data_IF_372040111650
#
_entry.id   IF_372040111650
#
_cell.length_a   1.000
_cell.length_b   1.000
_cell.length_c   1.000
_cell.angle_alpha   90.00
_cell.angle_beta   90.00
_cell.angle_gamma   90.00
#
_symmetry.space_group_name_H-M   'P 1'
#
loop_
_entity.id
_entity.type
_entity.pdbx_description
1 polymer ?
#
# COMPACT_ATOMS: atom_id res chain seq x y z
N UNK A 1 2.24 12.68 9.97
CA UNK A 1 1.90 12.48 8.59
C UNK A 1 0.31 12.71 7.91
N UNK A 2 0.93 13.22 6.56
CA UNK A 2 -0.11 13.88 6.23
C UNK A 2 -1.26 12.91 5.11
N UNK A 3 -2.62 13.17 5.17
CA UNK A 3 -3.48 12.21 4.95
C UNK A 3 -3.09 11.68 3.98
N UNK A 4 -2.49 12.14 2.57
CA UNK A 4 -2.14 12.12 0.99
C UNK A 4 -1.01 12.12 1.74
N UNK A 5 -0.19 10.74 1.05
CA UNK A 5 1.66 10.02 0.68
C UNK A 5 1.44 10.15 -0.93
N UNK A 6 3.38 10.27 -1.01
CA UNK A 6 3.24 9.47 -2.17
C UNK A 6 3.95 8.18 -2.22
N UNK A 7 3.15 7.27 -3.42
CA UNK A 7 3.64 5.72 -3.12
C UNK A 7 5.04 5.96 -4.37
N UNK A 8 6.21 5.04 -3.72
CA UNK A 8 7.36 5.07 -4.68
C UNK A 8 7.49 4.26 -5.70
N UNK A 9 6.39 3.18 -6.08
CA UNK A 9 6.13 2.11 -7.24
C UNK A 9 6.88 2.57 -8.50
N UNK A 10 6.37 3.37 -8.82
CA UNK A 10 6.77 3.80 -10.46
C UNK A 10 7.64 5.22 -10.88
N UNK A 11 8.28 5.13 -9.40
CA UNK A 11 9.52 6.42 -9.42
C UNK A 11 10.67 5.74 -10.45
N UNK A 12 10.86 6.00 -11.29
CA UNK A 12 12.02 5.53 -12.04
C UNK A 12 12.39 6.30 -13.82
N UNK A 13 13.34 6.79 -13.88
CA UNK A 13 13.07 7.65 -15.27
C UNK A 13 12.56 7.43 -16.52
N UNK A 14 12.46 5.77 -16.43
CA UNK A 14 12.20 5.17 -17.48
C UNK A 14 10.32 5.45 -17.56
N UNK A 15 9.76 5.50 -16.12
CA UNK A 15 7.98 5.77 -16.29
C UNK A 15 8.30 7.15 -16.44
N UNK A 16 8.63 7.64 -15.37
CA UNK A 16 8.94 9.41 -15.23
C UNK A 16 9.58 10.34 -15.98
N UNK A 17 9.49 11.14 -16.20
CA UNK A 17 10.78 11.71 -17.19
C UNK A 17 11.54 12.14 -16.28
N UNK A 18 11.47 13.05 -15.23
CA UNK A 18 12.28 13.37 -14.27
C UNK A 18 11.66 13.12 -12.89
N UNK A 19 11.51 11.88 -12.29
CA UNK A 19 10.92 11.66 -11.20
C UNK A 19 11.50 12.54 -9.93
N UNK A 20 12.80 12.93 -9.79
CA UNK A 20 13.28 13.96 -8.44
C UNK A 20 12.23 15.05 -8.76
N UNK A 21 12.00 15.52 -9.91
CA UNK A 21 11.37 17.18 -9.19
C UNK A 21 10.01 16.56 -9.16
N UNK A 22 9.18 15.20 -9.22
CA UNK A 22 8.15 14.45 -8.43
C UNK A 22 8.13 14.81 -7.27
N UNK A 23 9.17 14.35 -6.70
CA UNK A 23 9.24 13.92 -5.58
C UNK A 23 9.64 15.35 -4.64
N UNK A 24 10.44 16.38 -4.92
CA UNK A 24 10.55 17.31 -4.56
C UNK A 24 8.96 17.79 -4.55
N UNK A 25 8.15 18.42 -5.95
CA UNK A 25 7.17 18.83 -6.40
C UNK A 25 5.93 18.53 -5.01
N UNK A 26 5.96 16.99 -4.77
CA UNK A 26 5.60 16.66 -3.53
C UNK A 26 5.74 17.19 -2.16
N UNK A 27 6.73 17.16 -1.94
CA UNK A 27 7.49 18.03 -0.93
C UNK A 27 7.00 19.30 -0.76
N UNK A 28 6.84 20.18 -1.66
CA UNK A 28 6.57 21.01 -1.44
C UNK A 28 4.96 22.18 -1.52
N UNK A 29 3.97 20.80 -2.19
CA UNK A 29 2.79 21.03 -2.11
C UNK A 29 2.41 20.18 -0.42
N UNK A 30 3.23 19.95 0.24
CA UNK A 30 3.45 19.91 1.56
C UNK A 30 3.04 18.24 1.79
N UNK A 31 3.50 17.11 1.20
CA UNK A 31 3.15 16.26 1.74
C UNK A 31 4.44 15.86 2.47
N UNK A 32 4.51 15.51 3.52
CA UNK A 32 5.42 14.79 4.47
C UNK A 32 5.68 13.45 4.38
N UNK A 33 4.79 12.15 3.68
CA UNK A 33 4.93 10.65 3.88
C UNK A 33 5.23 10.22 2.62
N UNK A 34 6.48 9.55 2.67
CA UNK A 34 7.04 9.02 1.53
C UNK A 34 7.01 7.48 1.73
N UNK A 35 6.65 6.53 0.74
CA UNK A 35 6.81 4.74 1.04
C UNK A 35 7.60 4.23 -0.55
N UNK A 36 8.45 3.74 -0.06
CA UNK A 36 8.84 3.29 -0.82
C UNK A 36 9.41 1.41 -0.39
N UNK A 37 10.30 0.73 -1.46
CA UNK A 37 10.50 -0.34 -0.76
C UNK A 37 11.86 -0.56 -1.49
N UNK A 38 12.80 -1.79 -1.49
CA UNK A 38 14.21 -2.19 -2.03
C UNK A 38 13.87 -2.32 -3.70
N UNK A 39 13.01 -2.85 -4.02
CA UNK A 39 12.59 -3.30 -5.81
C UNK A 39 11.54 -2.57 -6.09
N UNK A 40 11.21 -1.20 -5.53
CA UNK A 40 9.77 -0.65 -6.33
C UNK A 40 11.27 -0.08 -7.21
N UNK A 41 10.56 -0.08 -8.98
CA UNK A 41 11.29 1.12 -10.16
C UNK A 41 12.58 -0.24 -9.72
N UNK A 42 12.79 -1.22 -9.37
CA UNK A 42 14.05 -1.83 -9.71
C UNK A 42 15.25 -1.36 -8.74
N UNK A 43 14.86 -0.36 -7.65
CA UNK A 43 15.09 -0.43 -7.15
C UNK A 43 15.76 1.19 -6.86
N UNK A 44 15.37 1.84 -7.96
CA UNK A 44 15.68 2.90 -8.58
C UNK A 44 14.34 3.91 -7.08
N UNK A 45 13.80 3.47 -6.89
CA UNK A 45 12.88 4.64 -5.86
C UNK A 45 13.51 4.67 -4.62
N UNK A 46 13.79 4.30 -4.11
CA UNK A 46 15.07 3.90 -2.70
C UNK A 46 15.89 5.44 -3.02
N UNK A 47 16.62 5.51 -4.32
CA UNK A 47 17.62 6.42 -4.58
C UNK A 47 17.16 7.62 -4.73
N UNK A 48 16.22 7.90 -5.88
CA UNK A 48 15.61 9.08 -5.80
C UNK A 48 15.08 9.83 -4.91
N UNK A 49 13.91 9.20 -3.82
CA UNK A 49 13.55 9.31 -2.81
C UNK A 49 15.22 10.20 -1.99
N UNK A 50 15.97 9.28 -1.47
CA UNK A 50 17.02 9.48 -0.58
C UNK A 50 17.64 10.73 -1.38
N UNK A 51 18.35 11.22 -2.51
CA UNK A 51 18.30 11.99 -3.50
C UNK A 51 17.82 13.39 -3.33
N UNK A 52 16.30 13.24 -3.61
CA UNK A 52 15.49 14.47 -3.26
C UNK A 52 15.24 15.38 -2.07
N UNK A 53 15.21 14.30 -1.00
CA UNK A 53 14.68 14.20 0.47
C UNK A 53 15.94 14.18 1.23
N UNK A 54 17.07 13.98 0.95
CA UNK A 54 18.27 13.83 2.10
C UNK A 54 18.07 15.08 3.41
N UNK A 55 18.14 16.09 3.18
CA UNK A 55 17.74 17.21 4.08
C UNK A 55 16.72 17.77 4.38
N UNK A 56 15.54 17.00 4.13
CA UNK A 56 14.05 17.33 4.00
C UNK A 56 13.40 16.57 5.66
N UNK A 57 12.52 17.39 6.26
CA UNK A 57 12.25 16.22 7.40
C UNK A 57 10.57 16.43 6.90
N UNK A 58 10.75 14.94 6.74
CA UNK A 58 9.61 14.27 6.32
C UNK A 58 9.44 12.53 7.01
N UNK A 59 8.81 12.03 6.77
CA UNK A 59 8.46 10.54 7.30
C UNK A 59 8.58 9.65 6.09
N UNK A 60 9.55 8.72 6.50
CA UNK A 60 9.82 7.97 5.37
C UNK A 60 9.64 6.29 6.09
N UNK A 61 8.85 5.31 4.57
CA UNK A 61 8.61 4.20 5.27
C UNK A 61 9.40 3.71 4.12
N UNK A 62 10.25 2.74 4.35
CA UNK A 62 10.31 1.46 3.61
C UNK A 62 10.26 -0.05 4.16
N UNK A 63 10.60 -0.74 3.54
CA UNK A 63 10.64 -2.47 3.44
C UNK A 63 11.39 -3.14 3.29
N UNK A 64 11.25 -4.06 4.33
CA UNK A 64 11.91 -5.68 4.36
C UNK A 64 11.91 -6.74 3.66
N UNK A 65 12.20 -7.75 2.65
CA UNK A 65 11.84 -9.16 2.12
C UNK A 65 11.92 -8.44 0.99
N UNK A 66 11.26 -9.96 0.28
CA UNK A 66 10.80 -9.27 -0.78
C UNK A 66 12.07 -9.35 -1.98
N UNK A 67 13.05 -10.25 -1.71
CA UNK A 67 14.06 -10.09 -2.54
C UNK A 67 13.52 -10.29 -3.83
N UNK A 68 13.40 -11.47 -4.53
CA UNK A 68 12.81 -11.77 -6.05
C UNK A 68 10.94 -12.90 -5.61
N UNK A 69 10.39 -12.98 -6.65
CA UNK A 69 9.07 -13.61 -6.34
C UNK A 69 9.00 -14.89 -6.07
N UNK A 70 9.89 -15.81 -5.89
CA UNK A 70 10.14 -17.16 -5.99
C UNK A 70 11.49 -17.71 -4.73
N UNK A 71 12.36 -16.54 -4.96
CA UNK A 71 13.37 -16.57 -4.06
C UNK A 71 13.83 -15.77 -3.40
N UNK A 72 14.94 -16.27 -1.96
CA UNK A 72 15.57 -15.21 -0.98
C UNK A 72 15.76 -15.96 0.01
N UNK A 73 16.49 -14.87 0.67
CA UNK A 73 16.75 -15.36 1.87
C UNK A 73 16.26 -14.83 2.80
N UNK A 74 15.06 -15.42 3.26
CA UNK A 74 13.89 -15.18 4.46
C UNK A 74 14.23 -15.50 5.73
N UNK A 75 14.87 -16.98 5.36
CA UNK A 75 15.49 -17.44 6.53
C UNK A 75 16.70 -17.10 7.36
N UNK A 76 16.92 -16.23 6.90
CA UNK A 76 18.35 -15.13 6.81
C UNK A 76 19.17 -14.18 7.95
N UNK A 77 18.90 -13.88 9.26
CA UNK A 77 18.37 -13.03 10.01
C UNK A 77 19.95 -11.69 9.23
N UNK A 78 20.99 -11.89 8.92
CA UNK A 78 22.10 -11.08 8.54
C UNK A 78 21.33 -10.72 7.00
N UNK A 79 20.82 -11.58 6.06
CA UNK A 79 20.06 -10.86 5.38
C UNK A 79 19.39 -9.22 5.24
N UNK A 80 18.33 -9.62 6.08
CA UNK A 80 17.80 -8.91 6.27
C UNK A 80 18.23 -7.25 7.21
N UNK A 81 19.66 -7.70 8.06
CA UNK A 81 20.43 -6.86 8.70
C UNK A 81 20.99 -5.92 7.11
N UNK A 82 21.69 -6.99 6.55
CA UNK A 82 22.73 -6.28 4.85
C UNK A 82 21.42 -5.28 4.08
N UNK A 83 20.03 -5.68 4.00
CA UNK A 83 19.14 -4.93 3.52
C UNK A 83 18.89 -3.77 4.15
N UNK A 84 18.50 -3.55 5.06
CA UNK A 84 18.18 -2.47 5.84
C UNK A 84 19.39 -1.81 6.19
N UNK A 85 20.59 -1.95 6.35
CA UNK A 85 22.01 -0.75 5.92
C UNK A 85 22.01 -0.02 4.74
N UNK A 86 21.67 -1.06 3.94
CA UNK A 86 21.55 -1.32 1.84
C UNK A 86 20.73 -0.33 1.67
N UNK A 87 19.14 -0.05 2.63
CA UNK A 87 18.32 0.90 2.26
C UNK A 87 18.53 2.47 2.47
N UNK A 88 19.45 2.06 4.64
CA UNK A 88 19.38 3.18 4.95
C UNK A 88 20.68 4.20 4.57
N UNK A 89 21.53 3.51 3.63
CA UNK A 89 22.74 4.46 3.09
C UNK A 89 22.08 5.07 1.49
N UNK A 90 21.24 4.07 1.07
CA UNK A 90 20.59 4.56 -0.73
C UNK A 90 19.94 5.85 0.03
N UNK A 91 18.77 5.76 0.95
CA UNK A 91 17.89 6.35 1.69
C UNK A 91 18.39 7.92 2.39
N UNK A 92 20.08 7.79 2.46
CA UNK A 92 20.50 8.75 2.86
C UNK A 92 20.37 9.56 4.56
N UNK A 93 19.69 8.18 5.38
CA UNK A 93 19.59 8.11 6.59
C UNK A 93 20.11 7.18 7.57
N UNK A 94 19.90 8.01 9.08
CA UNK A 94 20.59 6.93 9.82
C UNK A 94 19.58 6.24 10.33
N UNK A 95 17.90 6.10 10.08
CA UNK A 95 16.75 5.74 10.68
C UNK A 95 15.63 6.05 9.51
N UNK A 96 14.76 5.11 9.97
CA UNK A 96 13.62 5.42 8.99
C UNK A 96 12.34 5.46 10.21
N UNK A 97 10.89 6.42 10.04
CA UNK A 97 10.30 6.63 10.65
C UNK A 97 9.05 5.25 10.47
N UNK A 98 8.63 4.51 9.59
CA UNK A 98 7.96 3.08 9.74
C UNK A 98 8.75 1.85 8.79
N UNK A 99 9.06 1.05 9.77
CA UNK A 99 9.56 -0.07 8.56
C UNK A 99 8.78 -1.34 8.59
N UNK A 100 8.33 -1.63 6.98
CA UNK A 100 7.51 -3.08 7.04
C UNK A 100 7.63 -3.90 6.71
N UNK A 101 7.19 -5.21 6.80
CA UNK A 101 7.53 -6.74 6.56
C UNK A 101 6.69 -6.78 5.25
N UNK A 102 7.71 -6.87 4.03
CA UNK A 102 6.89 -6.68 2.70
C UNK A 102 5.86 -7.95 2.49
N UNK A 103 4.61 -7.32 2.50
CA UNK A 103 3.55 -8.36 1.97
C UNK A 103 3.90 -9.45 3.03
N UNK A 104 3.38 -9.13 4.50
CA UNK A 104 3.47 -10.29 5.64
C UNK A 104 2.50 -11.84 5.80
N UNK A 105 1.41 -11.30 4.54
CA UNK A 105 0.73 -12.47 4.22
C UNK A 105 1.24 -13.63 3.35
N UNK A 106 2.57 -13.25 3.14
CA UNK A 106 3.12 -14.52 2.53
C UNK A 106 3.97 -15.61 3.44
N UNK A 107 3.58 -16.59 3.14
CA UNK A 107 4.05 -17.73 4.17
C UNK A 107 5.74 -18.10 4.39
N UNK A 108 6.47 -17.29 3.10
CA UNK A 108 7.85 -17.16 3.31
C UNK A 108 8.86 -16.85 4.50
N UNK A 109 8.10 -15.93 5.44
CA UNK A 109 8.65 -15.21 6.20
C UNK A 109 8.34 -15.99 7.48
N UNK A 110 7.31 -16.53 7.20
CA UNK A 110 7.13 -17.99 8.33
C UNK A 110 7.17 -19.38 8.14
N UNK A 111 7.84 -20.08 7.48
CA UNK A 111 8.08 -21.73 7.53
C UNK A 111 8.94 -21.87 6.49
N UNK A 112 9.74 -22.68 7.64
CA UNK A 112 11.01 -23.19 6.44
C UNK A 112 10.29 -24.28 5.57
N UNK A 113 10.70 -23.84 4.14
CA UNK A 113 9.99 -24.34 3.05
C UNK A 113 11.56 -23.84 1.81
N UNK A 114 11.80 -25.30 1.23
CA UNK A 114 12.37 -25.37 -0.32
C UNK A 114 11.18 -24.63 -1.01
N UNK A 115 10.38 -24.45 -1.70
CA UNK A 115 9.45 -23.86 -2.37
C UNK A 115 8.55 -22.95 -1.30
N UNK A 116 8.80 -21.83 -1.25
CA UNK A 116 7.44 -21.12 -1.05
C UNK A 116 6.41 -20.89 -1.29
N UNK A 117 4.98 -21.18 -0.78
CA UNK A 117 3.78 -21.27 -1.01
C UNK A 117 3.44 -19.46 -1.06
N UNK A 118 2.81 -19.43 -2.48
CA UNK A 118 2.93 -18.24 -2.36
C UNK A 118 0.68 -17.63 -1.72
N UNK A 119 0.57 -16.32 -1.30
CA UNK A 119 -0.81 -15.94 -0.78
C UNK A 119 -1.98 -16.64 -0.91
N UNK A 120 -1.87 -17.24 -1.82
CA UNK A 120 -3.14 -18.05 -2.49
C UNK A 120 -3.13 -19.83 -2.36
N UNK A 121 -2.12 -19.93 -1.54
CA UNK A 121 -1.84 -21.29 -0.95
C UNK A 121 -1.66 -21.36 0.49
N UNK A 122 -1.84 -19.99 0.75
CA UNK A 122 -1.70 -19.72 2.84
C UNK A 122 -3.11 -19.98 3.41
N UNK A 123 -3.59 -20.59 3.82
CA UNK A 123 -4.83 -20.66 4.55
C UNK A 123 -5.02 -20.49 5.68
N UNK A 124 -6.26 -20.25 6.51
CA UNK A 124 -6.14 -19.42 7.74
C UNK A 124 -6.10 -20.04 8.85
N UNK A 125 -6.45 -21.32 8.78
CA UNK A 125 -5.76 -22.41 9.89
C UNK A 125 -4.10 -23.27 9.82
N UNK A 126 -3.44 -22.36 9.09
CA UNK A 126 -2.17 -22.62 9.42
C UNK A 126 -1.70 -21.98 10.73
N UNK A 127 -0.31 -22.42 10.80
CA UNK A 127 0.14 -22.25 12.25
C UNK A 127 1.84 -22.19 12.01
N UNK A 128 1.97 -20.57 12.30
CA UNK A 128 3.62 -20.09 11.84
C UNK A 128 3.86 -20.08 13.52
N UNK A 129 5.37 -20.40 13.33
CA UNK A 129 5.90 -19.22 14.42
C UNK A 129 6.08 -18.13 14.14
N UNK A 130 5.74 -17.15 14.84
CA UNK A 130 6.22 -15.46 14.04
C UNK A 130 7.17 -15.31 15.03
N UNK A 131 7.17 -16.27 16.15
CA UNK A 131 8.29 -15.18 17.26
C UNK A 131 9.48 -15.72 17.00
N UNK A 132 9.69 -16.94 16.39
CA UNK A 132 10.90 -17.51 16.26
C UNK A 132 11.42 -17.02 14.32
N UNK A 133 10.59 -16.82 14.23
CA UNK A 133 11.11 -16.39 12.70
C UNK A 133 12.18 -15.58 12.51
N UNK A 134 13.08 -15.04 11.29
CA UNK A 134 13.86 -14.33 11.31
C UNK A 134 14.00 -12.89 10.89
N UNK A 135 12.95 -12.75 10.68
CA UNK A 135 12.07 -11.60 10.35
C UNK A 135 11.80 -10.46 11.90
N UNK A 136 10.94 -11.37 12.63
CA UNK A 136 10.49 -11.08 13.85
C UNK A 136 12.15 -10.44 14.22
N UNK A 137 13.36 -11.44 14.88
CA UNK A 137 14.49 -11.30 15.24
C UNK A 137 14.96 -9.85 14.65
N UNK A 138 14.85 -9.65 13.53
CA UNK A 138 15.82 -8.68 13.00
C UNK A 138 15.20 -7.34 13.22
N UNK A 139 13.71 -7.16 13.38
CA UNK A 139 12.66 -6.35 13.41
C UNK A 139 13.12 -5.64 14.94
N UNK A 140 13.15 -6.56 15.85
CA UNK A 140 13.69 -6.33 17.45
C UNK A 140 14.87 -5.62 17.28
N UNK A 141 15.73 -6.40 17.01
CA UNK A 141 17.56 -6.01 16.95
C UNK A 141 17.52 -4.11 16.11
N UNK A 142 16.54 -4.19 15.06
CA UNK A 142 16.07 -2.91 14.08
C UNK A 142 16.35 -1.88 15.27
N UNK A 143 14.93 -1.95 15.67
CA UNK A 143 14.51 -1.20 16.87
C UNK A 143 15.03 -1.36 17.86
N UNK A 144 15.63 -2.12 18.68
CA UNK A 144 16.68 -1.59 19.46
C UNK A 144 18.03 -1.37 19.37
N UNK A 145 18.57 -1.10 18.17
CA UNK A 145 19.51 -0.05 17.31
C UNK A 145 19.20 1.08 17.28
N UNK A 146 17.85 1.86 17.44
CA UNK A 146 17.52 2.45 16.76
C UNK A 146 17.32 2.94 15.17
N UNK A 147 17.44 2.47 14.71
CA UNK A 147 17.29 2.39 12.94
C UNK A 147 16.39 2.48 12.74
N UNK A 148 15.03 1.95 12.75
CA UNK A 148 13.84 2.18 12.84
C UNK A 148 12.93 2.45 14.06
N UNK A 149 11.84 3.28 13.69
CA UNK A 149 10.78 3.86 15.07
C UNK A 149 10.00 3.04 15.27
N UNK A 150 9.00 2.50 14.24
CA UNK A 150 8.08 2.13 13.81
C UNK A 150 7.86 0.69 13.14
N UNK A 151 7.16 -0.44 13.91
CA UNK A 151 7.09 -1.78 13.10
C UNK A 151 5.72 -2.03 12.19
N UNK A 152 5.77 -1.68 11.07
CA UNK A 152 4.80 -1.89 10.42
C UNK A 152 4.78 -3.37 9.65
N UNK A 153 3.01 -3.72 8.75
CA UNK A 153 2.91 -4.51 8.38
C UNK A 153 2.43 -4.30 6.95
N UNK A 154 3.17 -5.20 5.79
CA UNK A 154 2.20 -4.99 4.29
C UNK A 154 1.14 -5.56 3.76
N UNK A 155 0.42 -5.92 2.89
CA UNK A 155 -0.30 -6.84 2.04
C UNK A 155 -1.13 -6.39 1.22
N UNK A 156 -1.95 -7.85 0.78
CA UNK A 156 -3.00 -7.76 -0.19
C UNK A 156 -4.16 -8.68 0.20
N UNK A 157 -4.09 -9.42 1.46
CA UNK A 157 -4.89 -10.10 1.20
C UNK A 157 -5.34 -9.90 3.66
N UNK A 158 -6.47 -9.49 3.30
CA UNK A 158 -7.18 -8.93 4.53
C UNK A 158 -7.96 -9.70 5.39
N UNK A 159 -7.67 -11.21 4.95
CA UNK A 159 -7.75 -12.07 5.85
C UNK A 159 -6.57 -12.64 7.23
N UNK A 160 -5.36 -12.92 5.96
CA UNK A 160 -4.33 -13.40 6.35
C UNK A 160 -3.67 -12.42 7.08
N UNK A 161 -3.47 -10.60 6.45
CA UNK A 161 -3.58 -9.96 7.59
C UNK A 161 -4.18 -9.65 9.14
N UNK A 162 -5.46 -10.07 8.79
CA UNK A 162 -6.24 -10.37 10.30
C UNK A 162 -4.83 -10.94 11.34
N UNK A 163 -5.08 -12.07 10.63
CA UNK A 163 -4.08 -13.12 11.34
C UNK A 163 -2.69 -12.88 11.56
N UNK A 164 -2.42 -12.59 11.12
CA UNK A 164 -0.65 -11.69 11.91
C UNK A 164 -0.90 -10.56 12.44
N UNK A 165 -1.96 -9.60 12.66
CA UNK A 165 -2.04 -8.83 13.44
C UNK A 165 -2.93 -9.59 14.63
N UNK A 166 -3.61 -10.57 14.91
CA UNK A 166 -3.43 -11.11 15.98
C UNK A 166 -2.73 -11.57 16.58
N UNK A 167 -1.69 -12.58 16.42
CA UNK A 167 -0.93 -13.83 16.02
C UNK A 167 0.41 -13.13 16.58
N UNK A 168 1.05 -12.02 16.17
CA UNK A 168 2.39 -11.63 15.56
C UNK A 168 2.77 -11.35 17.21
N UNK A 169 3.94 -11.09 17.67
CA UNK A 169 4.80 -10.95 18.95
C UNK A 169 4.79 -9.91 19.42
N UNK A 170 5.47 -9.16 18.16
CA UNK A 170 5.82 -7.75 18.88
C UNK A 170 4.64 -6.38 18.43
N UNK A 171 4.70 -5.47 19.02
CA UNK A 171 3.86 -4.10 18.45
C UNK A 171 3.73 -4.17 17.00
N UNK A 172 3.28 -4.29 16.70
CA UNK A 172 2.77 -3.47 15.23
C UNK A 172 2.23 -2.24 15.02
N UNK A 173 2.85 -0.95 14.57
CA UNK A 173 2.57 0.30 14.97
C UNK A 173 1.32 0.87 13.71
N UNK A 174 2.25 -0.06 12.49
CA UNK A 174 1.08 0.45 10.62
C UNK A 174 1.00 -0.20 10.28
N UNK A 175 0.15 -0.33 9.58
CA UNK A 175 -0.52 -1.24 8.38
C UNK A 175 -0.54 -0.91 7.21
N UNK A 176 0.35 -1.09 5.97
CA UNK A 176 -0.33 -0.80 4.94
C UNK A 176 -0.84 -1.88 3.73
N UNK A 177 -2.27 -1.49 3.62
CA UNK A 177 -3.12 -2.42 2.86
C UNK A 177 -2.97 -2.00 1.35
N UNK A 178 -3.19 -2.84 0.05
CA UNK A 178 -2.92 -2.29 -0.80
C UNK A 178 -4.14 -3.31 -1.29
N UNK A 179 -4.74 -2.48 -2.28
CA UNK A 179 -5.85 -3.08 -3.15
C UNK A 179 -7.42 -3.89 -2.35
N UNK A 180 -7.00 -3.61 -0.87
CA UNK A 180 -8.54 -4.51 -0.81
C UNK A 180 -9.18 -2.77 0.16
N UNK A 181 -9.27 -2.05 -0.36
CA UNK A 181 -10.57 -1.12 -0.21
C UNK A 181 -10.26 0.31 -1.17
N UNK A 182 -11.29 0.33 -1.83
CA UNK A 182 -11.53 1.07 -2.80
C UNK A 182 -12.71 2.12 -3.33
N UNK A 183 -12.87 2.83 -4.44
CA UNK A 183 -14.58 2.71 -4.35
C UNK A 183 -15.14 1.54 -4.98
N UNK A 184 -14.85 0.53 -5.57
CA UNK A 184 -15.87 -0.68 -5.93
C UNK A 184 -15.11 -2.14 -5.18
N UNK A 185 -14.16 -2.66 -4.48
CA UNK A 185 -13.18 -3.67 -3.24
C UNK A 185 -13.64 -3.05 -2.13
N UNK A 186 -13.93 -3.87 -0.72
CA UNK A 186 -13.52 -3.33 0.15
C UNK A 186 -13.38 -4.55 1.27
N UNK A 187 -12.64 -5.45 1.27
CA UNK A 187 -12.14 -6.37 1.61
C UNK A 187 -11.70 -6.86 2.49
N UNK A 188 -11.22 -5.50 3.08
CA UNK A 188 -10.61 -4.70 4.50
C UNK A 188 -11.82 -4.30 5.14
N UNK A 189 -12.97 -3.68 5.38
CA UNK A 189 -13.62 -3.33 5.78
C UNK A 189 -14.49 -4.13 7.02
N UNK A 190 -14.59 -5.33 7.07
CA UNK A 190 -15.26 -6.56 7.70
C UNK A 190 -14.24 -6.25 8.99
N UNK A 191 -13.07 -7.01 8.48
CA UNK A 191 -12.44 -7.57 9.51
C UNK A 191 -10.92 -6.85 9.87
N UNK A 192 -10.36 -6.15 9.01
CA UNK A 192 -8.63 -6.24 8.79
C UNK A 192 -8.47 -4.81 9.53
N UNK A 193 -9.38 -3.54 8.81
CA UNK A 193 -9.39 -2.50 9.41
C UNK A 193 -9.90 -2.19 10.53
N UNK A 194 -11.31 -2.95 11.48
CA UNK A 194 -11.77 -2.82 12.52
C UNK A 194 -10.95 -3.81 13.57
N UNK A 195 -9.83 -4.94 13.18
CA UNK A 195 -8.91 -5.76 14.25
C UNK A 195 -7.77 -4.12 14.38
N UNK A 196 -7.28 -3.22 12.87
CA UNK A 196 -6.31 -2.91 13.31
C UNK A 196 -6.49 -1.41 14.27
N UNK A 197 -7.69 -1.19 14.08
CA UNK A 197 -8.43 0.02 15.56
C UNK A 197 -8.30 -0.22 16.48
N UNK A 198 -8.92 -1.85 16.66
CA UNK A 198 -9.08 -1.89 18.37
C UNK A 198 -7.21 -2.41 18.69
N UNK A 199 -6.72 -2.42 18.06
CA UNK A 199 -4.91 -2.31 18.39
C UNK A 199 -4.47 -1.76 18.39
N UNK A 200 -5.29 -0.41 18.05
CA UNK A 200 -4.18 0.96 18.05
C UNK A 200 -3.23 1.04 17.14
N UNK A 201 -3.71 0.54 15.60
CA UNK A 201 -2.92 0.65 14.87
C UNK A 201 -2.95 1.31 13.57
N UNK A 202 -2.11 1.91 13.32
CA UNK A 202 -2.18 3.26 12.19
C UNK A 202 -2.77 2.61 10.55
N UNK A 203 -3.97 2.73 9.84
CA UNK A 203 -4.00 2.29 8.71
C UNK A 203 -3.62 3.48 7.29
N UNK A 204 -2.46 2.65 7.29
CA UNK A 204 -2.42 3.05 5.51
C UNK A 204 -2.61 2.66 4.43
N UNK A 205 -3.43 2.98 3.40
CA UNK A 205 -4.29 2.45 2.31
C UNK A 205 -3.17 2.44 1.04
N UNK A 206 -2.49 1.98 0.04
CA UNK A 206 -1.99 1.63 -0.67
C UNK A 206 -3.20 1.26 -2.04
N UNK A 207 -2.46 1.86 -3.15
CA UNK A 207 -3.16 1.50 -4.24
C UNK A 207 -4.43 1.47 -4.42
N UNK A 208 -4.89 3.46 -3.94
CA UNK A 208 -6.58 3.52 -3.95
C UNK A 208 -7.11 3.71 -5.66
N UNK A 209 -6.41 3.72 -6.63
CA UNK A 209 -6.57 3.80 -7.66
C UNK A 209 -6.63 2.47 -8.49
N UNK A 210 -6.26 1.48 -7.84
CA UNK A 210 -5.94 0.02 -8.47
C UNK A 210 -5.41 0.03 -9.37
N UNK A 211 -4.52 0.70 -9.46
CA UNK A 211 -2.93 0.71 -10.50
C UNK A 211 -4.09 1.24 -12.02
N UNK A 212 -4.35 2.27 -11.90
CA UNK A 212 -4.80 3.26 -12.82
C UNK A 212 -6.29 2.74 -13.22
N UNK A 213 -6.78 1.39 -13.09
CA UNK A 213 -8.35 0.92 -13.82
C UNK A 213 -9.14 1.80 -12.72
N UNK A 214 -9.09 2.80 -11.73
CA UNK A 214 -9.98 3.56 -10.89
C UNK A 214 -9.65 5.61 -11.06
N UNK A 215 -8.31 5.44 -12.37
CA UNK A 215 -8.23 6.56 -12.11
C UNK A 215 -8.45 7.68 -13.60
N UNK A 216 -8.97 6.97 -14.69
CA UNK A 216 -10.02 7.33 -16.20
C UNK A 216 -11.15 6.16 -16.60
N UNK A 217 -12.46 6.88 -16.69
CA UNK A 217 -13.18 5.77 -17.53
C UNK A 217 -12.40 4.90 -18.25
N UNK A 218 -13.37 3.68 -18.48
CA UNK A 218 -12.98 2.76 -19.46
C UNK A 218 -14.19 2.26 -20.09
N UNK A 219 -15.09 3.02 -20.81
CA UNK A 219 -16.06 2.71 -21.32
C UNK A 219 -16.14 1.15 -22.48
N UNK A 220 -15.17 0.63 -23.05
CA UNK A 220 -14.62 -0.39 -23.70
C UNK A 220 -15.08 -1.44 -22.82
N UNK A 221 -14.47 -1.37 -21.55
CA UNK A 221 -14.45 -2.51 -20.26
C UNK A 221 -16.20 -2.97 -20.30
N UNK A 222 -17.18 -2.00 -20.85
CA UNK A 222 -18.73 -2.18 -20.35
C UNK A 222 -19.56 -3.51 -21.64
N UNK A 223 -18.18 -3.10 -22.37
CA UNK A 223 -18.93 -4.04 -23.85
C UNK A 223 -18.13 -5.40 -23.93
N UNK A 224 -16.36 -5.04 -23.83
CA UNK A 224 -15.54 -6.54 -23.88
C UNK A 224 -14.90 -6.29 -22.65
N UNK A 225 -15.34 -6.92 -21.55
CA UNK A 225 -14.90 -7.03 -20.61
C UNK A 225 -13.38 -8.10 -20.24
N UNK A 226 -12.28 -6.95 -19.88
CA UNK A 226 -11.27 -7.75 -19.16
C UNK A 226 -10.82 -9.11 -18.44
N UNK A 227 -10.34 -10.00 -19.06
CA UNK A 227 -9.86 -11.65 -18.10
C UNK A 227 -10.52 -11.26 -16.33
N UNK A 228 -9.97 -10.16 -16.13
CA UNK A 228 -10.28 -9.75 -14.87
C UNK A 228 -11.26 -9.15 -14.10
N UNK A 229 -12.34 -9.09 -15.33
CA UNK A 229 -13.76 -8.46 -14.71
C UNK A 229 -14.83 -9.53 -15.22
N UNK A 230 -15.15 -10.17 -13.92
CA UNK A 230 -16.19 -10.58 -14.15
C UNK A 230 -17.41 -9.91 -14.15
N UNK A 231 -18.67 -10.45 -14.09
CA UNK A 231 -20.37 -9.85 -14.78
C UNK A 231 -20.66 -8.52 -13.22
N UNK A 232 -20.26 -9.17 -12.13
CA UNK A 232 -20.43 -8.29 -11.14
C UNK A 232 -19.65 -7.54 -10.56
N UNK A 233 -18.37 -7.02 -11.00
CA UNK A 233 -17.58 -6.26 -11.48
C UNK A 233 -17.70 -4.76 -12.72
N UNK A 234 -18.36 -5.78 -13.57
CA UNK A 234 -18.65 -4.80 -14.83
C UNK A 234 -20.09 -3.97 -14.16
N UNK A 235 -20.94 -4.70 -13.57
CA UNK A 235 -22.05 -3.99 -13.32
C UNK A 235 -21.84 -3.00 -12.20
N UNK A 236 -20.37 -3.12 -10.97
CA UNK A 236 -20.04 -1.77 -10.63
C UNK A 236 -19.08 -0.50 -11.27
N UNK A 237 -18.51 -1.33 -12.14
CA UNK A 237 -18.02 -0.08 -13.00
C UNK A 237 -19.07 0.61 -13.93
N UNK A 238 -19.72 0.07 -14.18
CA UNK A 238 -21.45 0.66 -14.87
C UNK A 238 -22.07 1.64 -14.18
N UNK A 239 -22.33 1.89 -13.11
CA UNK A 239 -22.85 1.96 -11.86
C UNK A 239 -21.95 3.24 -11.54
N UNK A 240 -20.52 2.85 -11.38
CA UNK A 240 -19.61 4.22 -11.04
C UNK A 240 -19.27 4.87 -12.01
N UNK A 241 -19.28 4.63 -13.48
CA UNK A 241 -19.27 5.36 -14.25
C UNK A 241 -20.72 6.15 -14.16
N UNK A 242 -21.53 5.88 -14.25
CA UNK A 242 -22.99 6.76 -14.25
C UNK A 242 -22.94 7.81 -13.48
N UNK A 243 -22.19 7.35 -12.02
CA UNK A 243 -21.72 8.73 -10.87
C UNK A 243 -21.19 9.31 -11.84
N UNK A 244 -20.39 9.20 -12.33
CA UNK A 244 -19.08 10.23 -12.66
C UNK A 244 -19.63 10.99 -14.01
N UNK A 245 -20.46 10.42 -14.80
CA UNK A 245 -21.19 11.31 -16.05
C UNK A 245 -22.72 11.94 -15.27
N UNK A 246 -22.66 11.60 -14.19
CA UNK A 246 -23.99 12.52 -13.67
C UNK A 246 -23.35 13.90 -12.94
N UNK A 247 -22.22 13.83 -11.95
CA UNK A 247 -21.34 14.79 -11.08
C UNK A 247 -20.69 15.72 -12.05
N UNK A 248 -20.26 14.86 -13.26
CA UNK A 248 -18.64 15.57 -13.76
C UNK A 248 -17.48 15.69 -13.00
N UNK A 249 -17.79 14.88 -11.63
CA UNK A 249 -16.42 14.10 -10.98
C UNK A 249 -15.78 13.05 -11.22
N UNK A 250 -14.38 13.27 -11.32
CA UNK A 250 -13.07 12.24 -12.12
C UNK A 250 -13.37 10.94 -11.01
N UNK A 251 -12.91 9.86 -11.69
CA UNK A 251 -12.57 9.38 -10.79
C UNK A 251 -11.73 9.09 -10.44
N UNK A 252 -10.47 9.96 -10.52
CA UNK A 252 -9.65 10.02 -9.70
C UNK A 252 -10.24 11.12 -8.10
N UNK A 253 -10.58 11.91 -8.77
CA UNK A 253 -10.83 12.82 -7.67
C UNK A 253 -12.31 12.16 -6.22
N UNK A 254 -13.33 11.02 -7.14
CA UNK A 254 -14.21 10.80 -6.29
C UNK A 254 -13.34 9.54 -5.40
N UNK A 255 -12.57 8.68 -5.54
CA UNK A 255 -11.79 7.81 -5.08
C UNK A 255 -10.93 8.99 -3.64
N UNK A 256 -10.64 9.76 -4.20
CA UNK A 256 -9.32 10.24 -3.14
C UNK A 256 -10.49 11.10 -2.07
N UNK A 257 -11.27 11.53 -2.74
CA UNK A 257 -12.41 12.39 -1.22
C UNK A 257 -12.99 11.46 -0.62
N UNK A 258 -13.72 10.03 -1.40
CA UNK A 258 -14.53 8.89 -0.97
C UNK A 258 -13.41 8.42 0.48
N UNK A 259 -12.14 8.15 -0.05
CA UNK A 259 -11.26 7.37 0.83
C UNK A 259 -10.65 7.87 1.98
N UNK A 260 -10.45 9.51 1.95
CA UNK A 260 -9.63 10.18 2.94
C UNK A 260 -11.36 10.50 3.76
N UNK A 261 -12.50 10.17 3.21
CA UNK A 261 -13.68 10.47 4.37
C UNK A 261 -13.67 9.75 5.51
N UNK A 262 -12.85 8.88 5.50
CA UNK A 262 -13.12 7.34 6.03
C UNK A 262 -12.06 8.19 7.51
N UNK A 263 -12.43 7.74 8.26
CA UNK A 263 -11.80 8.50 10.25
C UNK A 263 -10.62 7.49 10.30
N UNK A 264 -10.82 6.16 10.01
CA UNK A 264 -10.35 5.04 10.15
C UNK A 264 -8.65 4.96 9.22
N UNK A 265 -8.69 5.32 8.39
CA UNK A 265 -7.35 5.53 7.47
C UNK A 265 -6.14 6.95 8.06
N UNK A 266 -5.03 6.95 7.98
CA UNK A 266 -4.37 7.27 8.65
C UNK A 266 -3.50 8.45 7.66
N UNK A 267 -3.81 7.09 6.35
CA UNK A 267 -3.21 7.94 5.42
C UNK A 267 -3.45 7.17 4.16
N UNK A 268 -3.23 7.98 2.74
CA UNK A 268 -3.70 7.09 1.39
C UNK A 268 -2.44 7.42 0.50
N UNK A 269 -2.04 6.41 0.37
CA UNK A 269 -0.62 6.50 -0.19
C UNK A 269 -1.13 6.51 -2.35
N UNK A 270 -0.79 7.84 -2.72
CA UNK A 270 -1.04 7.53 -4.04
C UNK A 270 0.23 7.38 -5.06
N UNK A 271 0.35 6.66 -6.06
CA UNK A 271 1.82 7.00 -6.98
C UNK A 271 1.38 8.15 -8.24
N UNK A 272 2.16 8.64 -8.45
CA UNK A 272 1.71 9.41 -9.87
C UNK A 272 2.48 9.25 -10.71
N UNK A 273 2.57 9.15 -12.05
CA UNK A 273 3.27 9.08 -13.26
C UNK A 273 3.57 10.17 -13.91
N UNK A 274 3.28 11.32 -13.40
CA UNK A 274 3.96 12.95 -13.79
C UNK A 274 3.45 14.12 -12.84
N UNK A 275 3.78 15.11 -12.80
CA UNK A 275 3.42 16.30 -11.88
C UNK A 275 2.20 17.08 -11.63
N UNK A 276 1.70 16.57 -12.91
CA UNK A 276 -0.14 16.97 -13.19
C UNK A 276 -0.77 16.27 -12.26
N UNK A 277 -0.69 15.02 -12.29
CA UNK A 277 -1.41 13.85 -11.77
C UNK A 277 -1.55 13.98 -10.42
N UNK A 278 0.22 14.02 -9.68
CA UNK A 278 0.18 14.61 -8.30
C UNK A 278 -0.76 16.14 -7.93
N UNK A 279 -0.40 16.67 -8.50
CA UNK A 279 -0.80 17.87 -8.09
C UNK A 279 -2.68 17.76 -8.16
N UNK A 280 -3.14 17.38 -9.57
CA UNK A 280 -4.84 17.20 -9.42
C UNK A 280 -4.55 16.16 -7.88
N UNK A 281 -4.01 14.94 -7.57
CA UNK A 281 -4.64 14.08 -6.31
C UNK A 281 -4.01 15.30 -4.99
N UNK A 282 -3.66 16.23 -5.11
CA UNK A 282 -3.65 16.81 -3.98
C UNK A 282 -5.10 17.96 -3.79
N UNK A 283 -4.65 18.29 -4.60
CA UNK A 283 -6.19 19.19 -5.31
C UNK A 283 -7.34 18.59 -4.57
N UNK A 284 -7.93 16.92 -4.72
CA UNK A 284 -8.92 15.97 -4.50
C UNK A 284 -8.32 16.10 -3.20
N UNK A 285 -7.84 15.78 -2.65
CA UNK A 285 -7.61 15.64 -1.31
C UNK A 285 -8.05 16.97 -0.58
N UNK A 286 -7.28 18.34 -0.82
CA UNK A 286 -7.93 19.48 -0.15
C UNK A 286 -9.97 19.75 -0.30
N UNK A 287 -10.14 19.32 -1.23
CA UNK A 287 -11.34 19.51 -1.58
C UNK A 287 -12.04 18.84 -0.26
N UNK A 288 -12.00 18.59 0.01
CA UNK A 288 -12.73 17.93 1.51
C UNK A 288 -13.98 16.53 0.96
N UNK A 289 -14.47 16.12 2.01
CA UNK A 289 -15.21 15.23 1.38
C UNK A 289 -16.49 15.02 0.19
N UNK A 290 -16.76 14.01 -0.33
CA UNK A 290 -18.02 14.51 -0.97
C UNK A 290 -19.26 14.33 -0.51
N UNK A 291 -20.17 14.93 -1.47
CA UNK A 291 -21.74 15.35 -0.50
C UNK A 291 -21.93 14.44 -0.41
N UNK A 292 -23.04 14.13 1.02
CA UNK A 292 -23.53 12.68 1.19
C UNK A 292 -24.30 12.03 0.16
N UNK A 293 -24.98 12.08 -0.57
CA UNK A 293 -25.66 11.78 -1.58
C UNK A 293 -24.97 10.68 -2.85
N UNK A 294 -23.55 11.41 -3.02
CA UNK A 294 -22.34 11.17 -3.74
C UNK A 294 -21.74 9.79 -3.28
N UNK A 295 -21.52 10.48 -1.71
CA UNK A 295 -20.84 9.10 -0.88
C UNK A 295 -21.84 8.09 -0.86
N UNK A 296 -23.27 8.41 -0.46
CA UNK A 296 -23.96 6.94 -0.32
C UNK A 296 -23.90 6.04 -1.36
N UNK A 297 -24.35 6.87 -2.47
CA UNK A 297 -24.21 6.07 -3.87
C UNK A 297 -23.34 5.25 -4.20
N UNK A 298 -21.77 5.75 -3.58
CA UNK A 298 -20.47 5.01 -3.72
C UNK A 298 -20.56 3.50 -2.43
N UNK A 299 -20.92 4.02 -1.53
CA UNK A 299 -21.07 2.77 -0.41
C UNK A 299 -21.94 2.32 -1.29
N UNK A 300 -23.08 1.93 -1.65
CA UNK A 300 -24.06 0.80 -1.99
C UNK A 300 -22.74 -0.15 -3.46
N UNK A 301 -21.75 0.82 -3.94
CA UNK A 301 -21.12 -0.40 -4.93
C UNK A 301 -20.33 -0.87 -4.24
N UNK A 302 -19.80 -0.46 -2.94
CA UNK A 302 -18.64 -1.27 -2.37
C UNK A 302 -18.79 -2.47 -1.73
N UNK A 303 -18.64 -4.40 -2.38
CA UNK A 303 -18.95 -5.05 -1.75
C UNK A 303 -17.53 -5.87 -1.39
N UNK A 304 -17.66 -6.67 -0.27
CA UNK A 304 -16.44 -7.49 -0.01
C UNK A 304 -16.52 -8.42 -1.26
N UNK A 305 -15.73 -8.92 -1.70
CA UNK A 305 -14.75 -9.43 -3.00
C UNK A 305 -14.92 -10.70 -2.41
N UNK A 306 -15.84 -11.82 -2.54
CA UNK A 306 -15.89 -13.33 -2.21
C UNK A 306 -15.01 -13.86 -2.81
N UNK A 307 -13.41 -13.56 -3.36
CA UNK A 307 -12.54 -14.29 -4.28
C UNK A 307 -11.54 -14.05 -3.23
N UNK A 308 -10.27 -14.95 -3.42
CA UNK A 308 -9.16 -15.01 -3.11
C UNK A 308 -8.11 -13.79 -4.41
N UNK A 309 -7.81 -12.95 -3.76
CA UNK A 309 -7.02 -12.17 -4.11
C UNK A 309 -5.54 -12.72 -4.99
N UNK A 310 -5.41 -12.96 -5.98
CA UNK A 310 -4.79 -12.91 -7.00
C UNK A 310 -4.91 -13.51 -8.71
N UNK A 311 -6.17 -13.84 -8.65
CA UNK A 311 -6.76 -14.64 -9.90
C UNK A 311 -7.13 -13.63 -10.62
N UNK A 312 -7.75 -12.15 -9.93
CA UNK A 312 -8.06 -11.42 -10.55
C UNK A 312 -7.41 -10.00 -10.82
N UNK A 313 -6.26 -10.05 -11.00
CA UNK A 313 -5.29 -8.67 -10.75
C UNK A 313 -4.14 -9.19 -11.97
#
# INVERSE_FOLDING_TARGET
MTELGLGGVYLSPKQIGDPEALVHRAFDLGINFFDTAPLYAGGESQRIIGEALADKPCILATKCGRWSWEKGPYRDLEAYKKQLETSLDILKRDCVDVFFIHEADWAVYWEDMDIPRSRCEVELWDVFDYASSPVTQFLNWAQEQGMIKHIGISGNNSHLLTKVINEYPLRIDALLVAFQYSLIWRNAKETLIPTAKKKDIGVILGSPLQQGKLAVPHPEWLEEPPDWMNADTQQRFRALYEIHRETGISLAELSVRYLLANPDFTSLVVGSTNVAHLEENVQHALAGPLPEEIHNKIDELGKVFPGLWGKDF
#
